data_IF_225120042532
#
_entry.id   IF_225120042532
#
_cell.length_a   1.000
_cell.length_b   1.000
_cell.length_c   1.000
_cell.angle_alpha   90.00
_cell.angle_beta   90.00
_cell.angle_gamma   90.00
#
_symmetry.space_group_name_H-M   'P 1'
#
loop_
_entity.id
_entity.type
_entity.pdbx_description
1 polymer ?
#
# COMPACT_ATOMS: atom_id res chain seq x y z
N UNK A 1 9.37 36.00 -6.78
CA UNK A 1 8.82 35.47 -6.11
C UNK A 1 7.50 34.59 -6.24
N UNK A 2 8.04 33.09 -6.28
CA UNK A 2 6.99 32.14 -6.57
C UNK A 2 5.76 32.30 -5.23
N UNK A 3 4.75 32.38 -5.22
CA UNK A 3 2.94 32.72 -4.97
C UNK A 3 3.13 30.62 -4.43
N UNK A 4 3.41 30.73 -3.04
CA UNK A 4 3.66 29.17 -2.40
C UNK A 4 2.41 29.48 -2.04
N UNK A 5 1.47 29.66 -2.04
CA UNK A 5 -0.14 29.25 -1.44
C UNK A 5 -1.75 29.36 -2.89
N UNK A 6 -1.33 29.21 -3.95
CA UNK A 6 -2.05 28.96 -4.56
C UNK A 6 -2.96 28.00 -3.55
N UNK A 7 -4.51 27.93 -4.12
CA UNK A 7 -5.43 26.24 -3.42
C UNK A 7 -4.44 25.13 -4.16
N UNK A 8 -3.74 24.27 -3.47
CA UNK A 8 -3.03 23.04 -4.07
C UNK A 8 -4.13 21.93 -3.84
N UNK A 9 -5.09 22.12 -2.96
CA UNK A 9 -5.46 20.46 -2.44
C UNK A 9 -7.08 20.47 -2.80
N UNK A 10 -7.86 21.72 -3.09
CA UNK A 10 -9.07 21.91 -3.44
C UNK A 10 -9.43 21.41 -4.90
N UNK A 11 -8.58 21.65 -5.78
CA UNK A 11 -8.81 20.95 -7.33
C UNK A 11 -7.66 19.38 -7.15
N UNK A 12 -7.36 18.75 -6.93
CA UNK A 12 -6.55 17.25 -7.21
C UNK A 12 -7.18 16.92 -8.02
N UNK A 13 -6.54 16.83 -9.37
CA UNK A 13 -6.89 16.00 -10.71
C UNK A 13 -7.28 14.59 -10.39
N UNK A 14 -8.75 14.41 -11.02
CA UNK A 14 -9.69 13.47 -10.89
C UNK A 14 -8.39 12.23 -10.48
N UNK A 15 -7.69 12.17 -11.90
CA UNK A 15 -6.58 11.08 -12.57
C UNK A 15 -5.90 10.95 -10.81
N UNK A 16 -5.40 11.85 -9.95
CA UNK A 16 -4.53 12.12 -8.96
C UNK A 16 -5.23 11.50 -7.80
N UNK A 17 -6.58 11.85 -7.45
CA UNK A 17 -7.66 11.57 -6.49
C UNK A 17 -8.01 9.85 -6.74
N UNK A 18 -8.11 9.48 -7.69
CA UNK A 18 -7.99 8.00 -8.44
C UNK A 18 -6.81 7.11 -7.98
N UNK A 19 -5.62 7.74 -7.78
CA UNK A 19 -4.68 7.50 -7.51
C UNK A 19 -3.92 7.54 -6.19
N UNK A 20 -4.58 8.77 -5.70
CA UNK A 20 -4.74 8.55 -4.24
C UNK A 20 -5.37 7.36 -3.50
N UNK A 21 -6.77 6.77 -4.06
CA UNK A 21 -7.77 6.10 -3.65
C UNK A 21 -6.70 4.00 -4.29
N UNK A 22 -6.26 4.21 -5.16
CA UNK A 22 -5.36 2.97 -5.60
C UNK A 22 -4.36 2.15 -4.47
N UNK A 23 -3.74 3.40 -4.22
CA UNK A 23 -2.30 3.45 -3.37
C UNK A 23 -2.17 3.35 -1.51
N UNK A 24 -4.39 3.54 -1.39
CA UNK A 24 -4.62 3.38 0.28
C UNK A 24 -3.56 1.81 0.37
N UNK A 25 -2.91 1.77 1.62
CA UNK A 25 -2.48 0.48 2.22
C UNK A 25 -3.78 -0.43 2.29
N UNK A 26 -3.24 -1.74 1.94
CA UNK A 26 -3.85 -2.69 2.30
C UNK A 26 -5.43 -2.76 3.36
N UNK A 27 -4.24 -2.53 4.35
CA UNK A 27 -5.52 -2.57 5.78
C UNK A 27 -6.46 -0.84 5.81
N UNK A 28 -6.13 -0.13 5.42
CA UNK A 28 -7.09 1.02 5.43
C UNK A 28 -8.29 0.15 4.29
N UNK A 29 -7.20 -0.23 3.20
CA UNK A 29 -8.37 -0.47 2.28
C UNK A 29 -9.83 -1.47 2.77
N UNK A 30 -9.22 -2.81 3.55
CA UNK A 30 -9.90 -3.43 4.51
C UNK A 30 -10.90 -3.19 4.94
N UNK A 31 -10.45 -1.99 6.11
CA UNK A 31 -11.07 -1.61 6.96
C UNK A 31 -12.48 -0.22 6.62
N UNK A 32 -12.10 -0.05 4.98
CA UNK A 32 -13.42 0.56 4.38
C UNK A 32 -14.14 -0.25 4.04
N UNK A 33 -13.71 -1.19 3.16
CA UNK A 33 -14.73 -2.31 2.62
C UNK A 33 -15.42 -2.99 3.52
N UNK A 34 -15.03 -3.36 5.02
CA UNK A 34 -16.13 -3.31 6.48
C UNK A 34 -17.03 -2.67 6.66
N UNK A 35 -16.80 -1.47 5.92
CA UNK A 35 -17.85 -0.14 6.53
C UNK A 35 -18.35 0.26 5.39
N UNK A 36 -18.14 0.43 4.30
CA UNK A 36 -19.08 0.64 2.83
C UNK A 36 -19.57 -0.84 2.95
N UNK A 37 -20.94 -0.43 1.70
CA UNK A 37 -21.30 -1.83 1.14
C UNK A 37 -20.68 -2.40 -0.43
N UNK A 38 -19.78 -1.53 -0.28
CA UNK A 38 -19.82 -1.51 -2.06
C UNK A 38 -18.21 -0.75 -2.02
N UNK A 39 -17.33 -1.56 -2.56
CA UNK A 39 -15.95 -0.92 -3.20
C UNK A 39 -16.17 0.12 -4.10
N UNK A 40 -15.18 0.83 -4.39
CA UNK A 40 -15.23 2.00 -5.63
C UNK A 40 -14.43 0.95 -6.49
N UNK A 41 -15.57 1.40 -7.90
CA UNK A 41 -15.26 1.08 -9.38
C UNK A 41 -13.21 0.68 -9.90
N UNK A 42 -13.00 0.11 -10.67
CA UNK A 42 -11.85 0.43 -11.21
C UNK A 42 -11.66 1.91 -11.59
N UNK A 43 -10.69 2.74 -11.44
CA UNK A 43 -10.64 4.13 -11.88
C UNK A 43 -11.62 5.20 -11.36
N UNK A 44 -12.24 4.80 -10.30
CA UNK A 44 -13.09 5.69 -9.53
C UNK A 44 -12.15 6.11 -8.17
N UNK A 45 -12.70 7.25 -7.77
CA UNK A 45 -11.68 7.55 -6.50
C UNK A 45 -13.26 7.20 -5.15
N UNK A 46 -12.97 6.98 -3.99
CA UNK A 46 -13.63 6.91 -3.36
C UNK A 46 -13.88 7.76 -2.66
N UNK A 47 -13.95 9.16 -3.15
CA UNK A 47 -14.07 10.47 -2.29
C UNK A 47 -15.21 10.89 -2.61
N UNK A 48 -16.22 11.83 -1.87
CA UNK A 48 -17.46 12.10 -1.93
C UNK A 48 -17.43 13.33 -2.81
N UNK A 49 -18.24 13.93 -3.31
CA UNK A 49 -18.38 15.11 -4.68
C UNK A 49 -17.67 16.30 -4.30
N UNK A 50 -17.45 16.60 -2.64
CA UNK A 50 -16.64 17.60 -1.77
C UNK A 50 -15.17 17.16 -1.42
N UNK A 51 -14.75 16.19 -2.25
CA UNK A 51 -13.10 15.67 -2.35
C UNK A 51 -12.69 14.85 -0.70
N UNK A 52 -13.35 14.54 -0.14
CA UNK A 52 -13.44 14.08 1.40
C UNK A 52 -13.19 12.23 1.47
N UNK A 53 -12.37 11.68 1.75
CA UNK A 53 -12.28 10.64 2.20
C UNK A 53 -13.14 9.99 2.71
N UNK A 54 -13.48 8.67 2.97
CA UNK A 54 -14.45 7.98 3.53
C UNK A 54 -14.13 8.20 5.13
N UNK A 55 -13.44 8.15 5.10
CA UNK A 55 -12.12 8.28 6.49
C UNK A 55 -12.42 9.39 7.27
N UNK A 56 -12.37 10.72 6.54
CA UNK A 56 -12.76 12.16 6.41
C UNK A 56 -14.00 12.66 6.88
N UNK A 57 -14.95 11.57 6.29
CA UNK A 57 -16.29 12.14 5.75
C UNK A 57 -17.13 11.78 7.24
N UNK A 58 -16.75 10.42 7.49
CA UNK A 58 -17.17 9.77 8.73
C UNK A 58 -16.47 10.79 10.02
N UNK A 59 -15.35 11.00 10.08
CA UNK A 59 -14.70 11.68 11.06
C UNK A 59 -15.39 13.06 10.83
N UNK A 60 -15.81 13.84 10.13
CA UNK A 60 -16.68 15.11 10.16
C UNK A 60 -18.09 14.90 10.62
N UNK A 61 -18.71 14.17 10.27
CA UNK A 61 -20.10 13.61 10.97
C UNK A 61 -20.03 13.07 12.27
N UNK A 62 -18.66 12.64 12.74
CA UNK A 62 -18.89 12.03 14.31
C UNK A 62 -18.84 13.63 14.81
N UNK A 63 -18.03 14.63 14.31
CA UNK A 63 -17.65 15.62 15.05
C UNK A 63 -19.12 16.60 15.05
N UNK A 64 -19.48 16.83 14.06
CA UNK A 64 -20.77 17.21 13.68
C UNK A 64 -21.86 16.59 14.69
N UNK A 65 -21.85 15.58 15.02
CA UNK A 65 -22.65 14.70 16.01
C UNK A 65 -22.21 15.16 17.46
N UNK A 66 -21.32 15.33 17.78
CA UNK A 66 -20.20 15.69 19.09
C UNK A 66 -20.57 17.47 19.00
N UNK A 67 -21.11 18.01 18.48
CA UNK A 67 -20.97 19.75 18.32
C UNK A 67 -19.56 20.35 18.37
N UNK A 68 -18.31 18.94 18.08
CA UNK A 68 -17.09 19.97 18.33
C UNK A 68 -16.98 20.79 17.22
N UNK A 69 -17.41 20.98 15.93
CA UNK A 69 -17.50 22.24 14.97
C UNK A 69 -18.35 22.80 15.22
N UNK A 70 -18.92 23.36 16.08
CA UNK A 70 -19.87 24.75 16.07
C UNK A 70 -19.22 25.58 16.43
N UNK A 71 -19.29 26.72 15.87
CA UNK A 71 -18.48 28.35 16.14
C UNK A 71 -19.29 29.26 16.47
N UNK A 72 -18.80 30.16 17.04
CA UNK A 72 -19.15 31.02 17.96
C UNK A 72 -20.71 31.50 17.65
N UNK A 73 -20.96 31.71 16.37
CA UNK A 73 -22.07 31.96 15.86
C UNK A 73 -23.25 30.89 15.99
N UNK A 74 -23.58 30.18 16.08
CA UNK A 74 -24.02 28.99 16.20
C UNK A 74 -24.06 27.78 15.08
N UNK A 75 -23.27 27.99 13.71
CA UNK A 75 -23.22 27.59 12.57
C UNK A 75 -22.05 26.39 12.55
N UNK A 76 -22.50 25.30 11.70
CA UNK A 76 -21.84 24.10 11.88
C UNK A 76 -20.67 24.92 10.14
N UNK A 77 -19.79 24.42 10.19
CA UNK A 77 -18.91 24.71 8.73
C UNK A 77 -19.14 23.82 7.53
N UNK A 78 -19.21 23.50 6.56
CA UNK A 78 -19.65 22.97 5.50
C UNK A 78 -18.67 21.43 5.17
N UNK A 79 -19.01 20.83 4.62
CA UNK A 79 -17.73 19.42 4.27
C UNK A 79 -16.97 20.14 3.65
N UNK A 80 -16.69 21.44 2.48
CA UNK A 80 -15.77 21.65 1.92
C UNK A 80 -14.93 22.73 2.87
N UNK A 81 -15.71 23.80 3.47
CA UNK A 81 -14.80 24.43 5.02
C UNK A 81 -14.10 23.77 5.46
N UNK A 82 -14.79 22.79 6.04
CA UNK A 82 -13.85 21.66 7.10
C UNK A 82 -13.14 20.96 6.17
N UNK A 83 -12.76 20.46 5.10
CA UNK A 83 -12.10 19.98 4.30
C UNK A 83 -10.72 21.14 4.06
N UNK A 84 -11.18 22.29 3.78
CA UNK A 84 -10.13 23.16 3.24
C UNK A 84 -9.41 23.37 4.71
N UNK A 85 -10.24 23.82 5.72
CA UNK A 85 -9.46 23.51 6.95
C UNK A 85 -8.33 23.20 7.48
N UNK A 86 -8.82 21.69 7.02
CA UNK A 86 -7.66 19.94 7.14
C UNK A 86 -6.71 20.31 6.29
N UNK A 87 -6.86 20.39 5.10
CA UNK A 87 -6.02 21.01 3.88
C UNK A 87 -5.23 21.52 4.19
N UNK A 88 -5.43 23.05 4.70
CA UNK A 88 -4.53 24.09 5.26
C UNK A 88 -3.21 23.63 6.44
N UNK A 89 -3.73 22.77 7.05
CA UNK A 89 -2.87 22.44 8.21
C UNK A 89 -1.86 21.25 7.55
N UNK A 90 -2.42 20.38 6.30
CA UNK A 90 -1.65 19.25 6.20
C UNK A 90 -0.89 19.98 5.32
N UNK A 91 -1.37 21.05 4.39
CA UNK A 91 -0.41 21.53 3.19
C UNK A 91 0.65 22.11 3.57
N UNK A 92 1.15 22.72 5.08
CA UNK A 92 1.98 23.41 5.77
C UNK A 92 3.49 22.93 5.62
N UNK A 93 3.91 23.87 4.48
CA UNK A 93 5.32 23.70 4.78
C UNK A 93 6.22 24.11 5.82
N UNK A 94 7.28 23.33 6.61
CA UNK A 94 7.92 23.34 7.80
C UNK A 94 8.27 24.80 7.74
N UNK A 95 7.82 26.03 8.81
CA UNK A 95 8.81 27.18 8.91
C UNK A 95 7.84 27.93 8.02
N UNK A 96 6.88 27.61 7.58
CA UNK A 96 6.17 28.95 6.63
C UNK A 96 4.84 29.88 7.62
N UNK A 97 4.67 30.06 7.77
CA UNK A 97 3.23 30.76 8.42
C UNK A 97 2.86 31.93 7.35
N UNK A 98 1.56 31.98 6.98
CA UNK A 98 1.23 33.21 6.29
C UNK A 98 0.66 34.06 7.78
N UNK A 99 0.97 35.51 6.88
CA UNK A 99 0.78 36.92 7.77
C UNK A 99 0.09 37.52 6.87
N UNK A 100 -0.78 37.97 7.52
CA UNK A 100 -1.80 39.12 6.67
C UNK A 100 -0.90 40.37 6.88
N UNK A 101 -0.52 41.20 6.19
CA UNK A 101 0.10 42.58 5.99
C UNK A 101 -1.42 43.48 6.37
N UNK A 102 -1.17 44.41 7.32
CA UNK A 102 -2.18 45.38 7.20
C UNK A 102 -2.59 45.80 5.96
N UNK A 103 -1.89 45.60 5.02
CA UNK A 103 -3.00 46.21 3.98
C UNK A 103 -3.34 45.21 3.10
N UNK A 104 -3.99 43.59 3.24
CA UNK A 104 -4.68 42.98 3.45
C UNK A 104 -3.73 41.68 2.66
N UNK A 105 -2.72 42.24 2.14
CA UNK A 105 -1.48 41.45 1.53
C UNK A 105 -1.55 39.71 2.23
N UNK A 106 -1.23 38.59 2.05
CA UNK A 106 -1.18 37.43 2.08
C UNK A 106 0.67 37.23 2.28
N UNK A 107 1.48 37.07 3.05
CA UNK A 107 2.72 36.86 2.78
C UNK A 107 3.21 35.88 3.75
N UNK A 108 4.32 35.41 3.19
CA UNK A 108 4.90 34.01 3.41
C UNK A 108 6.36 34.24 4.42
N UNK A 109 5.56 34.54 5.82
CA UNK A 109 6.98 34.69 6.96
C UNK A 109 7.73 32.84 6.88
N UNK A 110 8.80 33.06 7.34
CA UNK A 110 9.43 31.97 7.54
C UNK A 110 9.82 32.40 9.08
N UNK A 111 8.98 31.33 9.73
CA UNK A 111 8.67 31.49 11.34
C UNK A 111 9.97 30.14 12.02
N UNK A 112 9.82 29.53 11.37
CA UNK A 112 11.09 28.35 12.21
C UNK A 112 12.33 28.41 11.12
N UNK A 113 13.27 27.51 12.15
CA UNK A 113 14.63 27.55 11.64
C UNK A 113 15.03 27.23 9.81
N UNK A 114 15.68 27.80 9.31
CA UNK A 114 16.23 28.02 8.08
C UNK A 114 17.65 26.90 7.75
N UNK A 115 17.29 25.97 7.05
CA UNK A 115 18.45 25.30 6.80
C UNK A 115 18.89 25.24 5.45
N UNK A 116 20.55 26.11 5.27
CA UNK A 116 20.41 26.58 4.15
C UNK A 116 21.44 26.12 3.52
N UNK A 117 22.02 24.87 4.08
CA UNK A 117 22.51 23.62 3.09
C UNK A 117 22.13 22.16 3.63
N UNK A 118 21.22 22.15 3.14
CA UNK A 118 20.65 20.20 3.97
C UNK A 118 21.60 19.32 3.64
N UNK A 119 22.15 18.36 4.04
CA UNK A 119 23.34 17.25 4.36
C UNK A 119 22.00 15.90 3.95
N UNK A 120 21.49 16.30 3.30
CA UNK A 120 20.29 14.95 3.14
C UNK A 120 20.02 14.47 1.40
N UNK A 121 19.83 12.99 1.84
CA UNK A 121 19.86 12.51 0.60
C UNK A 121 18.68 11.93 0.14
N UNK A 122 17.71 12.52 -1.00
CA UNK A 122 16.28 11.43 -1.20
C UNK A 122 16.88 11.17 -2.45
N UNK A 123 16.87 9.76 -2.51
CA UNK A 123 16.86 8.55 -3.45
C UNK A 123 15.54 8.24 -4.33
N UNK A 124 15.33 9.02 -5.39
CA UNK A 124 14.31 8.45 -5.86
C UNK A 124 14.36 6.94 -6.73
N UNK A 125 13.24 6.45 -6.70
CA UNK A 125 13.36 4.88 -6.33
C UNK A 125 11.42 4.28 -7.47
N UNK A 126 11.68 3.80 -8.42
CA UNK A 126 10.51 2.73 -9.26
C UNK A 126 10.12 2.65 -8.41
N UNK A 127 8.06 2.81 -8.49
CA UNK A 127 7.19 2.52 -7.97
C UNK A 127 7.25 1.30 -7.99
N UNK A 128 6.13 0.27 -7.26
CA UNK A 128 5.74 -0.86 -7.33
C UNK A 128 4.31 -1.29 -8.14
N UNK A 129 4.70 -1.84 -9.49
CA UNK A 129 3.41 -1.45 -10.34
C UNK A 129 3.26 -3.27 -10.14
N UNK A 130 2.48 -3.96 -9.94
CA UNK A 130 1.78 -5.59 -9.27
C UNK A 130 1.66 -5.79 -11.18
N UNK A 131 1.83 -6.93 -11.07
CA UNK A 131 2.00 -7.59 -13.06
C UNK A 131 0.33 -7.45 -13.30
N UNK A 132 0.24 -7.09 -14.26
CA UNK A 132 -1.37 -6.86 -14.83
C UNK A 132 -2.14 -5.34 -14.36
N UNK A 133 -1.76 -4.88 -13.75
CA UNK A 133 -2.10 -3.39 -13.66
C UNK A 133 -1.14 -2.10 -13.81
N UNK A 134 -1.68 -0.74 -14.37
CA UNK A 134 -0.75 0.27 -14.87
C UNK A 134 -0.33 0.68 -14.26
N UNK A 135 0.66 1.29 -14.26
CA UNK A 135 1.61 2.35 -13.86
C UNK A 135 1.14 3.73 -12.72
N UNK A 136 1.54 4.33 -12.13
CA UNK A 136 0.77 5.12 -11.30
C UNK A 136 1.51 6.34 -11.45
N UNK A 137 1.40 7.51 -12.76
CA UNK A 137 2.39 8.60 -12.43
C UNK A 137 2.48 9.74 -11.68
N UNK A 138 1.20 9.84 -10.82
CA UNK A 138 0.68 10.53 -9.31
C UNK A 138 1.72 10.18 -8.22
N UNK A 139 2.26 9.33 -8.29
CA UNK A 139 3.38 8.63 -7.22
C UNK A 139 4.16 8.93 -7.69
N UNK A 140 5.48 8.94 -6.45
CA UNK A 140 6.68 8.67 -6.78
C UNK A 140 7.11 8.55 -5.02
N UNK A 141 8.09 7.55 -5.14
CA UNK A 141 8.88 6.30 -4.14
C UNK A 141 9.92 6.97 -3.74
N UNK A 142 10.26 7.49 -2.44
CA UNK A 142 11.89 8.20 -2.28
C UNK A 142 12.36 6.95 -1.14
N UNK A 143 13.74 6.72 -1.17
CA UNK A 143 14.18 6.42 0.08
C UNK A 143 15.02 7.64 0.59
N UNK A 144 14.63 7.58 1.80
CA UNK A 144 15.00 8.59 2.99
C UNK A 144 15.90 8.46 3.89
N UNK A 145 16.60 9.61 4.96
CA UNK A 145 16.70 9.48 6.44
C UNK A 145 15.95 9.29 7.23
N UNK A 146 15.88 8.08 8.23
CA UNK A 146 14.90 8.44 9.27
C UNK A 146 14.77 9.26 10.05
N UNK A 147 15.48 10.28 10.43
CA UNK A 147 15.42 11.73 10.85
C UNK A 147 14.40 12.46 9.77
N UNK A 148 14.12 12.01 9.12
CA UNK A 148 13.26 13.04 8.21
C UNK A 148 11.94 13.21 8.25
N UNK A 149 11.03 13.61 8.44
CA UNK A 149 9.43 14.66 8.87
C UNK A 149 9.08 14.38 7.65
N UNK A 150 7.49 14.18 7.49
CA UNK A 150 6.64 14.43 6.43
C UNK A 150 6.81 16.37 5.81
N UNK A 151 6.80 17.00 6.81
CA UNK A 151 6.86 18.32 6.76
C UNK A 151 8.16 18.55 5.73
N UNK A 152 9.29 17.86 6.61
CA UNK A 152 10.08 18.41 5.80
C UNK A 152 10.49 17.51 4.41
N UNK A 153 10.23 16.29 4.04
CA UNK A 153 9.49 15.77 2.89
C UNK A 153 8.92 17.05 2.02
N UNK A 154 8.23 17.50 2.20
CA UNK A 154 7.04 18.16 1.41
C UNK A 154 8.46 19.95 1.18
N UNK A 155 8.35 20.42 2.54
CA UNK A 155 9.79 21.53 2.23
C UNK A 155 10.64 21.39 1.29
N UNK A 156 11.49 20.41 1.67
CA UNK A 156 12.03 20.09 0.96
C UNK A 156 12.10 19.84 -1.01
N UNK A 157 11.19 18.80 -0.73
CA UNK A 157 10.14 18.64 -2.34
C UNK A 157 9.82 20.11 -3.18
N UNK A 158 9.35 21.43 -2.25
CA UNK A 158 8.91 22.21 -2.65
C UNK A 158 9.71 23.41 -2.83
N UNK A 159 10.81 23.48 -2.22
CA UNK A 159 11.80 24.17 -2.15
C UNK A 159 13.28 24.19 -3.04
N UNK A 160 13.72 22.59 -3.41
CA UNK A 160 14.61 22.40 -4.00
C UNK A 160 14.26 22.30 -5.49
N UNK A 161 12.77 21.39 -5.50
CA UNK A 161 12.94 20.68 -6.98
C UNK A 161 11.82 22.06 -7.46
N UNK A 162 11.16 22.23 -6.73
CA UNK A 162 9.07 23.23 -7.53
C UNK A 162 8.11 21.85 -6.94
N UNK A 163 8.88 20.54 -6.76
CA UNK A 163 7.38 19.92 -6.72
C UNK A 163 6.48 19.98 -5.67
N UNK A 164 4.99 19.95 -6.12
CA UNK A 164 3.65 19.94 -5.67
C UNK A 164 3.09 18.52 -5.02
N UNK A 165 3.24 18.61 -4.06
CA UNK A 165 2.81 17.29 -3.10
C UNK A 165 1.50 17.27 -2.81
N UNK A 166 0.76 15.96 -3.00
CA UNK A 166 -1.05 15.79 -2.52
C UNK A 166 -0.58 15.14 -1.34
N UNK A 167 0.05 14.18 -0.70
CA UNK A 167 0.09 13.12 0.33
C UNK A 167 1.07 12.48 0.42
N UNK A 168 1.63 12.38 1.76
CA UNK A 168 2.57 11.53 1.77
C UNK A 168 2.86 10.58 2.72
N UNK A 169 2.51 9.40 2.48
CA UNK A 169 2.68 8.18 3.37
C UNK A 169 4.58 7.99 3.57
N UNK A 170 4.55 7.18 4.97
CA UNK A 170 6.28 7.13 5.12
C UNK A 170 5.96 5.64 6.15
N UNK A 171 6.86 4.76 5.73
CA UNK A 171 7.25 3.37 5.92
C UNK A 171 8.93 3.55 6.84
N UNK A 172 8.72 2.88 7.82
CA UNK A 172 10.08 2.89 8.31
C UNK A 172 10.70 1.31 8.06
N UNK A 173 11.76 1.48 7.29
CA UNK A 173 12.56 0.08 7.06
C UNK A 173 13.47 0.03 7.83
N UNK A 174 13.28 -0.73 8.80
CA UNK A 174 14.47 -1.86 9.60
C UNK A 174 15.24 -2.89 9.19
N UNK A 175 16.74 -3.10 8.97
CA UNK A 175 17.25 -3.83 8.38
C UNK A 175 16.90 -5.00 9.23
N UNK A 176 17.41 -6.20 8.71
CA UNK A 176 16.79 -7.77 8.75
C UNK A 176 18.30 -8.14 9.75
N UNK A 177 18.21 -8.68 11.40
CA UNK A 177 18.82 -9.06 12.29
C UNK A 177 19.59 -10.05 11.69
N UNK A 178 20.77 -10.50 11.55
CA UNK A 178 20.94 -12.04 11.06
C UNK A 178 21.59 -12.92 12.36
N UNK A 179 21.25 -14.17 12.55
CA UNK A 179 21.81 -14.99 13.27
C UNK A 179 23.39 -14.58 13.88
N UNK A 180 23.36 -14.00 14.74
CA UNK A 180 25.10 -13.61 15.15
C UNK A 180 25.05 -12.24 15.73
N UNK A 181 23.90 -11.89 15.53
CA UNK A 181 23.73 -10.12 15.48
C UNK A 181 24.41 -9.43 14.52
N UNK A 182 24.45 -9.67 13.27
CA UNK A 182 25.16 -8.85 12.04
C UNK A 182 23.81 -8.76 11.37
N UNK A 183 23.74 -7.40 11.08
CA UNK A 183 22.47 -6.20 10.44
C UNK A 183 22.91 -6.23 8.85
N UNK A 184 22.05 -6.75 8.19
CA UNK A 184 22.10 -6.32 6.76
C UNK A 184 21.92 -5.60 6.53
N UNK A 185 22.35 -4.41 6.03
CA UNK A 185 21.90 -3.31 5.63
C UNK A 185 21.70 -2.12 6.51
N UNK A 186 21.73 -0.92 5.62
CA UNK A 186 21.58 0.41 6.47
C UNK A 186 19.70 0.49 6.63
N UNK A 187 19.22 1.18 7.27
CA UNK A 187 17.80 1.55 8.14
C UNK A 187 17.38 2.64 7.22
N UNK A 188 16.33 2.89 6.52
CA UNK A 188 15.66 3.91 5.29
C UNK A 188 14.49 3.87 5.93
N UNK A 189 14.26 5.30 5.45
CA UNK A 189 12.60 5.81 5.78
C UNK A 189 12.05 5.29 4.30
N UNK A 190 11.00 4.71 3.83
CA UNK A 190 10.29 4.92 2.49
C UNK A 190 9.45 6.09 2.37
N UNK A 191 9.37 6.93 1.67
CA UNK A 191 8.73 8.08 1.84
C UNK A 191 7.56 7.77 0.31
N UNK A 192 6.31 7.37 0.09
CA UNK A 192 5.80 7.62 -1.10
C UNK A 192 4.44 8.57 -0.73
N UNK A 193 4.98 9.60 -1.99
CA UNK A 193 4.80 10.73 -1.88
C UNK A 193 3.59 10.77 -3.66
N UNK A 194 2.41 11.56 -3.17
CA UNK A 194 1.41 12.12 -4.20
C UNK A 194 2.18 12.83 -5.22
N UNK A 195 1.88 13.34 -6.06
CA UNK A 195 2.16 14.19 -7.38
C UNK A 195 1.24 14.99 -7.15
N UNK A 196 0.84 16.07 -8.13
CA UNK A 196 -0.08 17.24 -8.49
C UNK A 196 -0.12 16.63 -10.10
N UNK A 197 1.34 16.62 -10.81
CA UNK A 197 1.54 16.78 -11.73
C UNK A 197 2.31 15.21 -12.13
N UNK A 198 1.44 14.56 -13.07
CA UNK A 198 2.27 13.47 -13.12
C UNK A 198 3.48 12.39 -13.62
N UNK A 199 4.07 11.85 -13.43
CA UNK A 199 5.50 11.32 -13.28
C UNK A 199 5.93 9.96 -14.36
N UNK A 200 6.27 10.18 -15.47
CA UNK A 200 7.14 9.12 -15.65
C UNK A 200 7.89 8.46 -16.01
N UNK A 201 8.91 7.78 -15.44
CA UNK A 201 10.30 7.00 -15.63
C UNK A 201 10.54 7.15 -17.40
N UNK A 202 12.02 7.31 -17.98
CA UNK A 202 12.28 7.52 -18.88
C UNK A 202 12.44 5.62 -18.80
N UNK A 203 12.43 5.13 -20.26
CA UNK A 203 12.61 3.60 -20.58
C UNK A 203 11.18 2.80 -19.41
N UNK A 204 10.35 3.34 -19.24
CA UNK A 204 9.35 2.44 -18.18
C UNK A 204 9.35 1.31 -19.09
N UNK A 205 9.15 -0.02 -18.36
CA UNK A 205 8.77 -1.21 -18.97
C UNK A 205 7.86 -1.17 -19.73
N UNK A 206 6.72 -0.98 -18.90
CA UNK A 206 5.18 -0.88 -19.66
C UNK A 206 5.05 0.17 -20.78
N UNK A 207 6.19 1.01 -21.40
CA UNK A 207 5.86 1.65 -22.45
C UNK A 207 6.44 0.92 -23.47
N UNK A 208 7.62 -0.17 -23.51
CA UNK A 208 8.45 -0.78 -24.59
C UNK A 208 7.18 -2.09 -25.29
N UNK A 209 7.71 -1.76 -26.43
CA UNK A 209 7.43 -2.93 -27.44
C UNK A 209 7.76 -4.21 -26.58
N UNK A 210 6.97 -4.93 -26.64
CA UNK A 210 6.72 -6.56 -26.61
C UNK A 210 8.22 -7.06 -26.59
N UNK A 211 8.55 -7.13 -27.82
CA UNK A 211 9.88 -7.58 -28.56
C UNK A 211 11.38 -6.25 -27.45
N UNK A 212 10.79 -5.31 -27.52
CA UNK A 212 12.09 -5.05 -26.86
C UNK A 212 11.98 -5.14 -25.30
N UNK A 213 11.10 -5.69 -24.65
CA UNK A 213 10.21 -5.77 -23.35
C UNK A 213 11.74 -7.28 -23.25
N UNK A 214 11.40 -8.21 -24.10
CA UNK A 214 11.78 -9.59 -24.11
C UNK A 214 13.57 -9.66 -24.59
N UNK A 215 14.04 -8.77 -25.16
CA UNK A 215 15.30 -8.70 -25.42
C UNK A 215 15.94 -8.02 -24.10
N UNK A 216 15.80 -6.75 -23.38
CA UNK A 216 15.82 -6.24 -22.07
C UNK A 216 16.09 -7.55 -20.81
N UNK A 217 14.45 -8.29 -21.05
CA UNK A 217 14.64 -9.30 -19.68
C UNK A 217 15.67 -10.14 -20.21
N UNK A 218 16.06 -10.69 -21.26
CA UNK A 218 16.88 -11.66 -21.72
C UNK A 218 18.19 -11.08 -21.71
N UNK A 219 18.87 -10.18 -21.69
CA UNK A 219 19.84 -9.34 -21.56
C UNK A 219 19.90 -8.86 -19.68
N UNK A 220 18.95 -8.67 -19.10
CA UNK A 220 19.27 -8.56 -17.41
C UNK A 220 19.53 -10.39 -17.01
N UNK A 221 19.00 -11.08 -17.70
CA UNK A 221 18.76 -12.81 -17.20
C UNK A 221 20.50 -13.23 -17.49
N UNK A 222 20.97 -12.65 -18.79
CA UNK A 222 21.96 -13.27 -18.93
C UNK A 222 23.60 -12.04 -18.44
N UNK A 223 23.17 -10.82 -18.05
CA UNK A 223 24.14 -10.60 -17.06
C UNK A 223 24.09 -10.64 -15.35
N UNK A 224 22.65 -10.39 -14.98
CA UNK A 224 22.63 -10.20 -13.85
C UNK A 224 22.05 -12.19 -12.65
N UNK A 225 21.29 -13.27 -13.75
CA UNK A 225 20.36 -14.13 -13.61
C UNK A 225 19.93 -14.33 -12.28
N UNK A 226 18.74 -12.82 -12.50
CA UNK A 226 17.99 -12.88 -11.76
C UNK A 226 16.86 -14.16 -11.54
N UNK A 227 16.42 -14.37 -12.58
CA UNK A 227 15.48 -15.90 -12.37
C UNK A 227 16.32 -16.64 -11.70
N UNK A 228 17.39 -17.36 -11.91
CA UNK A 228 17.90 -18.11 -12.07
C UNK A 228 18.15 -18.28 -10.33
N UNK A 229 18.99 -16.87 -9.58
CA UNK A 229 19.39 -16.62 -8.58
C UNK A 229 17.46 -16.59 -7.69
N UNK A 230 16.44 -16.33 -8.05
CA UNK A 230 15.19 -16.62 -7.34
C UNK A 230 14.75 -17.87 -7.29
N UNK A 231 14.54 -18.67 -8.99
CA UNK A 231 14.29 -20.29 -8.15
C UNK A 231 14.91 -20.94 -7.15
N UNK A 232 16.68 -20.56 -7.48
CA UNK A 232 17.88 -21.15 -6.53
C UNK A 232 17.26 -20.91 -4.91
N UNK A 233 17.29 -19.37 -4.58
CA UNK A 233 16.91 -19.26 -3.62
C UNK A 233 15.05 -20.15 -2.98
N UNK A 234 14.70 -20.24 -3.70
CA UNK A 234 12.79 -21.17 -4.05
C UNK A 234 13.37 -22.35 -3.36
N UNK A 235 14.02 -22.72 -4.14
CA UNK A 235 14.63 -23.78 -3.90
C UNK A 235 15.54 -24.53 -2.52
N UNK A 236 16.24 -23.67 -2.07
CA UNK A 236 17.00 -23.92 -1.03
C UNK A 236 15.65 -23.79 0.42
N UNK A 237 14.93 -22.39 0.32
CA UNK A 237 13.65 -22.01 0.98
C UNK A 237 12.89 -23.53 1.21
N UNK A 238 12.16 -23.81 0.06
CA UNK A 238 12.04 -25.51 -0.15
C UNK A 238 12.94 -26.63 0.41
N UNK A 239 14.17 -26.57 0.76
CA UNK A 239 14.75 -27.81 1.07
C UNK A 239 14.92 -27.37 2.55
N UNK A 240 14.93 -26.05 2.97
CA UNK A 240 15.22 -25.57 4.87
C UNK A 240 13.95 -25.64 5.55
N UNK A 241 12.62 -25.74 4.57
CA UNK A 241 11.39 -25.56 5.44
C UNK A 241 10.71 -27.09 5.65
N UNK A 242 11.11 -27.88 4.64
CA UNK A 242 10.70 -29.57 4.64
C UNK A 242 11.62 -30.26 5.19
N UNK A 243 13.08 -29.44 5.85
CA UNK A 243 13.70 -30.36 6.92
C UNK A 243 13.40 -30.49 7.95
N UNK A 244 12.13 -30.68 8.61
CA UNK A 244 11.97 -30.88 10.23
C UNK A 244 10.88 -31.68 10.42
N UNK A 245 10.09 -32.41 9.22
CA UNK A 245 9.61 -33.56 9.97
C UNK A 245 10.52 -34.84 9.54
N UNK A 246 10.62 -35.67 10.86
CA UNK A 246 11.79 -37.02 11.12
C UNK A 246 11.29 -37.78 10.00
N UNK A 247 10.20 -37.96 8.89
CA UNK A 247 9.86 -38.50 7.84
C UNK A 247 10.20 -38.35 6.19
N UNK A 248 10.58 -37.13 6.83
CA UNK A 248 10.41 -36.48 5.11
C UNK A 248 11.54 -36.58 4.19
N UNK A 249 11.50 -37.76 3.09
CA UNK A 249 12.30 -38.05 2.08
C UNK A 249 11.62 -37.53 0.83
N UNK A 250 12.38 -37.09 0.08
CA UNK A 250 12.65 -36.19 -1.35
C UNK A 250 11.57 -37.81 -1.70
N UNK A 251 10.60 -37.85 -2.09
CA UNK A 251 9.49 -38.59 -2.85
C UNK A 251 9.45 -38.60 -4.53
N UNK A 252 11.36 -38.31 -4.97
CA UNK A 252 11.35 -38.56 -6.36
C UNK A 252 10.76 -39.87 -6.85
N UNK A 253 10.35 -39.40 -8.23
CA UNK A 253 10.04 -40.91 -9.02
C UNK A 253 8.67 -41.38 -9.07
N UNK A 254 8.42 -42.09 -8.31
CA UNK A 254 7.34 -43.21 -8.18
C UNK A 254 5.85 -42.85 -7.14
N UNK A 255 5.94 -41.88 -6.20
CA UNK A 255 5.16 -41.46 -5.20
C UNK A 255 4.85 -40.10 -5.30
N UNK A 256 5.05 -39.66 -5.80
CA UNK A 256 4.90 -38.07 -6.43
C UNK A 256 4.44 -37.68 -7.81
N UNK A 257 4.33 -38.71 -8.47
CA UNK A 257 2.98 -38.60 -9.89
C UNK A 257 1.75 -38.47 -9.10
N UNK A 258 1.58 -37.17 -9.56
CA UNK A 258 -0.39 -37.24 -10.01
C UNK A 258 -1.19 -38.18 -9.48
N UNK A 259 -0.78 -39.21 -10.68
CA UNK A 259 -1.61 -40.64 -10.77
C UNK A 259 -1.73 -41.31 -9.36
N UNK A 260 -0.96 -41.20 -8.55
CA UNK A 260 -0.42 -42.46 -7.47
C UNK A 260 -1.38 -41.06 -6.00
N UNK A 261 -1.11 -40.16 -6.16
CA UNK A 261 -2.06 -38.98 -5.10
C UNK A 261 -3.33 -39.12 -5.25
N UNK A 262 -3.91 -39.57 -7.13
CA UNK A 262 -5.39 -39.50 -7.10
C UNK A 262 -5.42 -40.73 -6.73
N UNK A 263 -4.88 -41.84 -7.16
CA UNK A 263 -5.40 -43.57 -6.11
C UNK A 263 -5.18 -43.58 -5.30
N UNK A 264 -4.63 -42.81 -3.95
CA UNK A 264 -4.98 -42.69 -2.46
C UNK A 264 -5.92 -41.88 -2.18
N UNK A 265 -5.88 -40.77 -2.97
CA UNK A 265 -7.43 -40.15 -2.95
C UNK A 265 -8.41 -40.88 -2.86
N UNK A 266 -8.35 -41.73 -3.92
CA UNK A 266 -9.93 -42.80 -4.51
C UNK A 266 -9.37 -43.79 -2.65
N UNK A 267 -8.75 -44.55 -2.92
CA UNK A 267 -8.63 -45.67 -1.41
C UNK A 267 -9.15 -45.25 -0.80
N UNK A 268 -9.19 -43.72 -0.03
CA UNK A 268 -9.19 -42.93 1.19
C UNK A 268 -10.69 -42.92 0.48
N UNK A 269 -11.21 -42.35 0.14
CA UNK A 269 -12.60 -41.69 -0.30
C UNK A 269 -13.92 -42.98 -0.11
N UNK A 270 -12.90 -44.03 -0.98
CA UNK A 270 -13.61 -45.95 -0.36
C UNK A 270 -13.62 -46.08 0.35
N UNK A 271 -12.67 -46.10 1.37
CA UNK A 271 -13.01 -46.85 2.79
C UNK A 271 -13.68 -45.90 3.94
N UNK A 272 -13.88 -44.58 2.92
CA UNK A 272 -14.21 -43.62 4.04
C UNK A 272 -16.25 -43.38 3.70
N UNK A 273 -16.58 -43.76 2.74
CA UNK A 273 -17.67 -44.68 2.45
C UNK A 273 -18.45 -45.48 2.60
N UNK A 274 -17.21 -47.09 2.55
CA UNK A 274 -17.76 -48.21 3.09
C UNK A 274 -17.66 -48.20 5.04
N UNK A 275 -17.13 -47.21 5.77
CA UNK A 275 -16.89 -47.15 7.06
C UNK A 275 -18.64 -46.16 7.16
N UNK A 276 -19.48 -45.40 6.07
CA UNK A 276 -20.69 -44.76 6.71
C UNK A 276 -21.46 -45.33 5.93
N UNK A 277 -21.56 -46.32 5.16
CA UNK A 277 -22.41 -47.63 4.88
C UNK A 277 -22.61 -48.43 5.73
N UNK A 278 -21.92 -49.06 6.42
CA UNK A 278 -21.40 -49.92 7.90
C UNK A 278 -22.30 -49.37 9.11
N UNK A 279 -21.69 -47.95 9.29
CA UNK A 279 -22.20 -47.52 10.28
C UNK A 279 -23.92 -47.07 10.28
N UNK A 280 -24.20 -46.63 8.89
CA UNK A 280 -25.54 -46.47 8.27
C UNK A 280 -26.35 -47.69 8.50
N UNK A 281 -26.02 -48.93 8.42
CA UNK A 281 -25.97 -50.23 8.62
C UNK A 281 -26.48 -50.52 9.78
N UNK A 282 -25.40 -50.56 10.60
CA UNK A 282 -25.49 -51.20 11.60
C UNK A 282 -26.65 -50.13 12.75
N UNK A 283 -26.94 -48.59 12.35
CA UNK A 283 -27.55 -47.64 12.85
C UNK A 283 -29.25 -47.84 12.42
N UNK A 284 -29.65 -48.59 11.35
CA UNK A 284 -30.85 -49.23 11.20
C UNK A 284 -31.36 -50.09 12.13
N UNK A 285 -30.19 -51.27 12.06
CA UNK A 285 -30.19 -52.04 12.83
C UNK A 285 -30.69 -51.69 14.29
N UNK A 286 -30.00 -50.94 14.83
CA UNK A 286 -30.13 -50.64 16.34
C UNK A 286 -31.75 -50.13 16.42
N UNK A 287 -32.00 -49.24 15.63
CA UNK A 287 -33.21 -48.84 14.92
C UNK A 287 -34.32 -49.72 15.14
N UNK A 288 -34.38 -50.60 14.13
CA UNK A 288 -35.16 -51.79 13.75
C UNK A 288 -35.62 -52.27 15.27
N UNK A 289 -34.67 -52.73 16.23
CA UNK A 289 -34.44 -53.37 17.89
C UNK A 289 -35.38 -52.42 19.09
N UNK A 290 -35.31 -51.26 18.47
CA UNK A 290 -35.99 -50.15 19.59
C UNK A 290 -34.43 -49.72 20.27
N UNK A 291 -33.36 -50.12 20.19
CA UNK A 291 -32.39 -49.34 21.32
C UNK A 291 -32.06 -48.10 20.83
N UNK A 292 -31.45 -47.36 21.89
CA UNK A 292 -30.57 -46.07 22.49
C UNK A 292 -30.08 -45.65 20.99
N UNK A 293 -29.76 -45.05 19.55
CA UNK A 293 -28.96 -44.57 19.21
C UNK A 293 -27.55 -43.34 19.82
N UNK A 294 -26.50 -44.13 20.38
CA UNK A 294 -25.67 -43.05 20.30
C UNK A 294 -24.60 -42.65 18.92
#
# INVERSE_FOLDING_TARGET
MQATFRRLYATLPDAAAVARTTSTPRAVRLRRLQKQKEAPGTGESDATPEGLTPSEYARYHRQLAKAELLRPDGTNPTEAEWLEKLNERRSRIRGVKKIVTPDGQTEAQVVAQKIFLPNILFRLVRNHTPPGQPYNPYEATFRIPQSVTKTDIRSYLSAVYGVKTTYIRTDNYLPASLLGGRVKGRAYKRAVVGLVDPFYYPLAVEDMETKEREAREQWLEENFQIEESTQKRKEILLRMTRKGSKDWRWRTGATAQRGNILKRIAEQRTARETIIAETKARLLEARSKGEAVV
#
